data_IF_491088974164
#
_entry.id   IF_491088974164
#
_cell.length_a   1.000
_cell.length_b   1.000
_cell.length_c   1.000
_cell.angle_alpha   90.00
_cell.angle_beta   90.00
_cell.angle_gamma   90.00
#
_symmetry.space_group_name_H-M   'P 1'
#
loop_
_entity.id
_entity.type
_entity.pdbx_description
1 polymer ?
#
# COMPACT_ATOMS: atom_id res chain seq x y z
N UNK A 1 -21.68 8.18 -7.96
CA UNK A 1 -20.82 7.96 -7.03
C UNK A 1 -21.47 6.74 -6.65
N UNK A 2 -21.06 5.52 -7.01
CA UNK A 2 -21.39 4.26 -6.99
C UNK A 2 -20.71 3.08 -6.68
N UNK A 3 -18.86 3.81 -6.89
CA UNK A 3 -17.43 2.84 -6.44
C UNK A 3 -17.82 2.74 -4.93
N UNK A 4 -17.50 3.89 -4.03
CA UNK A 4 -17.34 3.74 -2.38
C UNK A 4 -18.51 2.92 -2.21
N UNK A 5 -20.15 2.90 -2.02
CA UNK A 5 -20.76 2.03 -1.91
C UNK A 5 -20.51 0.61 -2.61
N UNK A 6 -19.92 0.43 -3.64
CA UNK A 6 -19.42 -1.02 -4.29
C UNK A 6 -18.46 -1.61 -3.05
N UNK A 7 -17.59 -0.34 -3.22
CA UNK A 7 -16.22 -1.28 -1.93
C UNK A 7 -16.83 -1.21 -0.69
N UNK A 8 -17.89 -0.60 0.01
CA UNK A 8 -18.40 -0.66 1.70
C UNK A 8 -19.20 -2.25 1.12
N UNK A 9 -19.66 -2.42 0.62
CA UNK A 9 -20.72 -3.85 0.04
C UNK A 9 -19.95 -5.19 0.24
N UNK A 10 -18.61 -4.61 -0.84
CA UNK A 10 -18.16 -5.63 -0.81
C UNK A 10 -17.07 -6.23 0.70
N UNK A 11 -16.61 -5.10 1.14
CA UNK A 11 -15.85 -4.98 2.67
C UNK A 11 -17.26 -5.58 3.79
N UNK A 12 -18.46 -5.48 3.51
CA UNK A 12 -19.10 -6.03 4.42
C UNK A 12 -19.32 -7.63 4.39
N UNK A 13 -18.74 -8.10 3.54
CA UNK A 13 -19.18 -9.75 2.88
C UNK A 13 -16.89 -10.31 3.64
N UNK A 14 -16.15 -9.64 3.92
CA UNK A 14 -14.98 -9.61 4.49
C UNK A 14 -15.10 -10.07 6.04
N UNK A 15 -14.41 -11.33 5.77
CA UNK A 15 -14.25 -12.41 7.35
C UNK A 15 -13.24 -12.11 7.93
N UNK A 16 -12.04 -10.94 7.68
CA UNK A 16 -10.56 -10.83 8.33
C UNK A 16 -10.75 -9.93 8.92
N UNK A 17 -10.41 -9.53 10.25
CA UNK A 17 -10.10 -8.91 11.14
C UNK A 17 -9.09 -6.83 10.53
N UNK A 18 -8.43 -7.54 9.70
CA UNK A 18 -7.66 -6.76 8.75
C UNK A 18 -7.73 -6.49 7.43
N UNK A 19 -7.82 -5.51 6.77
CA UNK A 19 -8.26 -5.20 5.20
C UNK A 19 -7.37 -6.30 4.25
N UNK A 20 -7.98 -6.22 3.32
CA UNK A 20 -7.47 -7.98 2.97
C UNK A 20 -5.97 -7.15 1.72
N UNK A 21 -6.00 -5.89 1.39
CA UNK A 21 -4.12 -5.70 0.82
C UNK A 21 -3.59 -6.31 1.92
N UNK A 22 -3.43 -5.39 3.01
CA UNK A 22 -2.45 -5.74 4.01
C UNK A 22 -2.66 -7.51 4.20
N UNK A 23 -4.23 -8.22 4.17
CA UNK A 23 -3.80 -9.59 4.37
C UNK A 23 -2.91 -10.17 3.64
N UNK A 24 -3.37 -10.32 1.84
CA UNK A 24 -2.43 -10.50 1.06
C UNK A 24 -0.86 -9.98 0.96
N UNK A 25 -0.54 -9.16 1.24
CA UNK A 25 0.70 -8.78 1.67
C UNK A 25 1.27 -9.45 2.76
N UNK A 26 0.24 -9.68 4.14
CA UNK A 26 1.09 -11.07 5.24
C UNK A 26 1.05 -12.18 4.43
N UNK A 27 0.40 -12.73 3.80
CA UNK A 27 0.00 -14.06 3.34
C UNK A 27 1.80 -13.93 2.35
N UNK A 28 1.63 -13.23 1.47
CA UNK A 28 2.94 -13.09 0.24
C UNK A 28 4.08 -13.27 1.62
N UNK A 29 4.15 -12.42 2.73
CA UNK A 29 5.29 -12.34 3.49
C UNK A 29 5.29 -13.92 4.76
N UNK A 30 4.26 -14.57 4.89
CA UNK A 30 4.54 -15.65 5.20
C UNK A 30 4.83 -16.80 4.67
N UNK A 31 4.62 -16.87 3.42
CA UNK A 31 5.47 -18.36 2.28
C UNK A 31 6.93 -17.93 2.59
N UNK A 32 7.79 -16.77 2.54
CA UNK A 32 9.01 -16.31 2.35
C UNK A 32 9.78 -16.75 3.75
N UNK A 33 8.68 -17.13 5.17
CA UNK A 33 9.31 -17.71 6.44
C UNK A 33 10.02 -18.49 6.20
N UNK A 34 9.72 -19.84 5.37
CA UNK A 34 10.84 -20.70 5.64
C UNK A 34 12.86 -20.53 5.32
N UNK A 35 12.46 -19.50 4.43
CA UNK A 35 13.86 -18.62 4.15
C UNK A 35 14.53 -18.05 5.49
N UNK A 36 14.26 -17.91 6.97
CA UNK A 36 14.83 -17.38 7.46
C UNK A 36 14.82 -18.39 9.05
N UNK A 37 15.98 -18.29 9.65
CA UNK A 37 16.18 -19.07 10.78
C UNK A 37 16.01 -18.06 12.02
N UNK A 38 14.73 -18.77 13.10
CA UNK A 38 14.62 -17.94 14.11
C UNK A 38 15.05 -18.33 15.41
N UNK A 39 15.56 -17.85 16.01
CA UNK A 39 16.87 -17.70 17.07
C UNK A 39 16.12 -17.02 18.41
N UNK A 40 15.74 -17.60 19.71
CA UNK A 40 15.13 -16.73 21.24
C UNK A 40 16.24 -16.57 21.44
N UNK A 41 17.12 -14.90 21.76
CA UNK A 41 18.10 -14.37 22.67
C UNK A 41 17.30 -14.34 23.78
N UNK A 42 16.04 -14.04 24.14
CA UNK A 42 15.56 -14.12 25.73
C UNK A 42 14.32 -12.85 25.12
N UNK A 43 12.97 -13.51 25.51
CA UNK A 43 11.95 -13.11 25.20
C UNK A 43 11.63 -11.59 25.93
N UNK A 44 11.39 -10.69 25.12
CA UNK A 44 10.42 -10.50 23.91
C UNK A 44 11.32 -10.20 22.72
N UNK A 45 12.61 -11.07 22.98
CA UNK A 45 13.32 -10.26 21.65
C UNK A 45 14.08 -11.55 21.06
N UNK A 46 14.31 -11.65 19.66
CA UNK A 46 14.63 -12.84 18.91
C UNK A 46 15.47 -12.16 17.52
N UNK A 47 16.40 -12.90 17.28
CA UNK A 47 17.52 -13.19 16.59
C UNK A 47 16.87 -13.40 14.83
N UNK A 48 17.01 -12.93 14.13
CA UNK A 48 16.14 -13.57 12.72
C UNK A 48 17.30 -13.50 11.58
N UNK A 49 18.47 -14.88 11.60
CA UNK A 49 19.13 -15.02 10.26
C UNK A 49 18.48 -15.12 9.03
N UNK A 50 18.97 -14.09 8.11
CA UNK A 50 18.92 -14.52 6.43
C UNK A 50 20.20 -14.78 6.22
N UNK A 51 20.70 -15.95 5.29
CA UNK A 51 22.00 -15.49 4.71
C UNK A 51 22.88 -15.75 6.00
N UNK A 52 23.51 -14.44 5.39
CA UNK A 52 24.75 -13.92 6.17
C UNK A 52 24.70 -12.80 7.32
N UNK A 53 23.07 -12.67 7.09
CA UNK A 53 22.48 -11.16 7.87
C UNK A 53 21.86 -11.73 9.05
N UNK A 54 22.01 -11.01 10.27
CA UNK A 54 21.33 -11.02 11.40
C UNK A 54 20.62 -9.81 11.55
N UNK A 55 19.18 -10.05 12.02
CA UNK A 55 18.18 -9.24 12.21
C UNK A 55 17.19 -9.01 13.52
N UNK A 56 17.68 -8.10 14.24
CA UNK A 56 16.78 -8.25 15.64
C UNK A 56 15.04 -8.05 16.19
N UNK A 57 15.11 -8.38 15.99
CA UNK A 57 13.40 -7.63 16.40
C UNK A 57 12.94 -7.75 17.74
N UNK A 58 12.25 -7.35 18.35
CA UNK A 58 11.61 -6.63 19.84
C UNK A 58 10.23 -6.76 19.06
N UNK A 59 9.62 -7.98 20.00
CA UNK A 59 7.81 -8.30 19.98
C UNK A 59 7.33 -6.98 20.73
N UNK A 60 8.02 -6.72 21.90
CA UNK A 60 6.78 -6.30 23.14
C UNK A 60 7.02 -4.63 22.62
N UNK A 61 8.26 -3.95 21.62
CA UNK A 61 8.10 -2.57 20.75
C UNK A 61 7.69 -2.85 19.82
N UNK A 62 7.42 -3.42 18.94
CA UNK A 62 6.97 -3.81 17.59
C UNK A 62 8.15 -3.39 16.77
N UNK A 63 9.20 -3.58 17.34
CA UNK A 63 10.99 -2.98 16.42
C UNK A 63 11.44 -4.33 15.92
N UNK A 64 11.93 -3.73 14.47
CA UNK A 64 12.91 -4.72 13.59
C UNK A 64 13.92 -4.18 13.06
N UNK A 65 14.93 -4.38 13.28
CA UNK A 65 16.40 -3.91 12.86
C UNK A 65 16.53 -3.26 11.69
N UNK A 66 15.63 -3.73 10.59
CA UNK A 66 15.46 -3.26 8.91
C UNK A 66 14.66 -2.08 9.10
N UNK A 67 13.86 -1.33 10.64
CA UNK A 67 13.22 -0.77 9.87
C UNK A 67 11.95 -0.39 9.00
N UNK A 68 11.77 -1.40 8.63
CA UNK A 68 9.92 -1.50 7.77
C UNK A 68 9.02 -1.56 8.49
N UNK A 69 9.28 -2.97 9.28
CA UNK A 69 7.90 -2.72 10.47
C UNK A 69 7.98 -1.23 11.11
N UNK A 70 8.74 -0.09 11.31
CA UNK A 70 8.24 1.05 11.87
C UNK A 70 7.73 2.02 10.75
N UNK A 71 8.35 1.64 9.57
CA UNK A 71 7.67 2.30 8.30
C UNK A 71 6.72 2.63 7.84
N UNK A 72 5.99 0.58 7.89
CA UNK A 72 4.70 0.45 7.22
C UNK A 72 3.93 0.23 8.50
N UNK A 73 4.27 -0.07 9.72
CA UNK A 73 3.41 -0.34 10.53
C UNK A 73 2.78 -1.65 11.12
N UNK A 74 3.35 -2.17 9.85
CA UNK A 74 2.59 -3.97 9.69
C UNK A 74 3.45 -4.63 9.84
N UNK A 75 3.42 -5.82 10.17
CA UNK A 75 5.09 -7.07 10.47
C UNK A 75 5.66 -7.07 9.08
N UNK A 76 6.76 -7.07 9.16
CA UNK A 76 7.92 -7.14 8.13
C UNK A 76 7.87 -8.94 8.00
N UNK A 77 8.73 -9.14 7.11
CA UNK A 77 8.94 -10.86 7.39
C UNK A 77 9.60 -11.59 8.50
N UNK A 78 10.65 -10.12 8.56
CA UNK A 78 11.42 -10.98 9.98
C UNK A 78 10.39 -10.93 11.46
N UNK A 79 9.40 -10.02 11.11
CA UNK A 79 8.71 -10.28 12.30
C UNK A 79 7.52 -11.22 12.51
N UNK A 80 6.86 -11.54 10.46
CA UNK A 80 6.21 -12.67 10.44
C UNK A 80 6.82 -13.84 10.97
N UNK A 81 8.29 -13.86 10.90
CA UNK A 81 9.09 -14.99 11.19
C UNK A 81 9.21 -15.80 12.64
N UNK A 82 9.27 -14.26 13.12
CA UNK A 82 9.25 -14.75 14.85
C UNK A 82 7.66 -15.07 15.21
N UNK A 83 6.31 -14.33 14.96
CA UNK A 83 5.14 -14.60 15.42
C UNK A 83 4.75 -15.72 14.83
N UNK A 84 5.57 -16.69 13.73
CA UNK A 84 5.13 -18.06 13.63
C UNK A 84 5.85 -19.15 14.28
N UNK A 85 7.22 -18.56 14.90
CA UNK A 85 7.90 -19.65 15.67
C UNK A 85 7.05 -19.68 16.85
N UNK A 86 6.36 -18.55 17.59
CA UNK A 86 5.30 -18.53 18.09
C UNK A 86 4.22 -19.02 18.69
N UNK A 87 3.72 -19.82 16.85
CA UNK A 87 2.72 -20.23 17.14
C UNK A 87 1.17 -19.18 16.82
N UNK A 88 1.74 -18.03 16.58
CA UNK A 88 0.91 -16.50 16.62
C UNK A 88 0.42 -15.91 15.05
N UNK A 89 -0.91 -15.92 15.26
CA UNK A 89 -1.04 -15.34 13.84
C UNK A 89 -0.69 -14.02 13.75
N UNK A 90 0.06 -13.24 12.53
CA UNK A 90 0.77 -12.09 12.77
C UNK A 90 -0.14 -11.01 12.60
N UNK A 91 -1.66 -11.33 11.74
CA UNK A 91 -2.29 -10.11 11.49
C UNK A 91 -3.30 -9.38 12.78
N UNK A 92 -2.96 -10.31 13.90
CA UNK A 92 -3.04 -9.68 14.99
C UNK A 92 -2.43 -8.43 15.70
N UNK A 93 -1.53 -8.31 14.56
CA UNK A 93 -0.03 -7.47 15.67
C UNK A 93 0.30 -6.26 14.54
N UNK A 94 -0.50 -6.28 13.68
CA UNK A 94 -1.01 -4.76 12.59
C UNK A 94 -1.16 -3.88 13.28
N UNK A 95 -1.01 -2.05 12.92
CA UNK A 95 -1.22 -1.41 13.35
C UNK A 95 -2.75 -1.02 12.96
N UNK A 96 -3.44 -0.15 14.26
CA UNK A 96 -4.82 -0.01 14.13
C UNK A 96 -5.68 0.24 13.02
N UNK A 97 -4.72 1.27 11.90
CA UNK A 97 -5.07 1.84 10.55
C UNK A 97 -5.34 0.59 9.70
N UNK A 98 -4.86 -0.21 9.98
CA UNK A 98 -5.34 -1.32 8.99
C UNK A 98 -6.35 -2.36 9.26
N UNK A 99 -6.62 -1.86 10.69
CA UNK A 99 -8.19 -3.01 10.87
C UNK A 99 -9.52 -2.62 10.39
N UNK A 100 -10.24 -3.51 9.93
CA UNK A 100 -11.08 -3.19 9.32
C UNK A 100 -12.18 -2.69 10.24
N UNK A 101 -12.45 -2.48 11.49
CA UNK A 101 -13.03 -1.90 12.50
C UNK A 101 -12.58 -0.40 12.05
N UNK A 102 -11.86 0.01 12.27
CA UNK A 102 -11.02 1.55 11.79
C UNK A 102 -11.56 1.78 10.75
N UNK A 103 -11.50 1.31 9.22
CA UNK A 103 -12.13 1.16 7.74
C UNK A 103 -13.44 1.24 8.19
N UNK A 104 -14.09 0.74 8.83
CA UNK A 104 -15.85 1.10 9.02
C UNK A 104 -15.92 2.14 9.67
N UNK A 105 -15.37 2.94 10.54
CA UNK A 105 -15.58 3.95 11.46
C UNK A 105 -15.24 5.17 10.77
N UNK A 106 -14.17 4.99 9.44
CA UNK A 106 -13.63 6.11 8.68
C UNK A 106 -14.90 5.95 7.70
N UNK A 107 -15.30 5.38 7.22
CA UNK A 107 -16.15 5.20 6.33
C UNK A 107 -18.14 5.15 6.59
N UNK A 108 -18.30 5.31 8.00
CA UNK A 108 -19.51 5.32 8.39
C UNK A 108 -20.24 6.53 8.26
N UNK A 109 -19.84 7.28 7.51
CA UNK A 109 -20.62 8.83 7.43
C UNK A 109 -21.09 8.55 5.78
N UNK A 110 -21.90 8.59 5.56
CA UNK A 110 -22.23 8.77 3.79
C UNK A 110 -22.44 10.16 3.59
N UNK A 111 -22.19 10.21 2.32
CA UNK A 111 -22.38 12.15 1.77
C UNK A 111 -24.20 11.91 1.57
N UNK A 112 -24.65 12.48 1.71
CA UNK A 112 -26.08 12.98 1.10
C UNK A 112 -25.77 12.94 0.10
N UNK A 113 -26.67 12.56 -0.99
CA UNK A 113 -27.17 12.50 -2.49
C UNK A 113 -27.48 14.26 -2.41
N UNK A 114 -26.65 14.73 -3.26
CA UNK A 114 -26.97 16.26 -3.55
C UNK A 114 -27.83 16.18 -4.58
N UNK A 115 -28.54 17.57 -4.15
CA UNK A 115 -29.68 17.68 -5.47
C UNK A 115 -29.42 17.83 -6.77
N UNK A 116 -29.33 18.20 -8.44
CA UNK A 116 -28.81 18.69 -9.06
C UNK A 116 -28.90 19.58 -9.13
N UNK A 117 -27.67 20.72 -10.74
CA UNK A 117 -27.71 21.48 -10.78
C UNK A 117 -29.07 22.50 -10.68
N UNK A 118 -30.12 21.82 -11.06
CA UNK A 118 -31.69 22.93 -11.02
C UNK A 118 -32.01 22.89 -9.42
N UNK A 119 -31.75 22.45 -8.83
CA UNK A 119 -31.66 22.75 -7.28
C UNK A 119 -30.97 23.72 -6.22
N UNK A 120 -29.97 24.12 -6.97
CA UNK A 120 -28.89 24.57 -6.80
C UNK A 120 -29.14 25.87 -6.21
N UNK A 121 -28.33 26.95 -5.38
CA UNK A 121 -28.96 28.09 -4.87
C UNK A 121 -27.89 28.89 -6.02
N UNK A 122 -28.35 29.74 -6.68
CA UNK A 122 -27.31 31.14 -7.51
C UNK A 122 -26.17 31.46 -6.39
N UNK A 123 -25.22 31.53 -7.05
CA UNK A 123 -24.28 32.71 -6.64
C UNK A 123 -24.03 33.99 -6.61
N UNK A 124 -24.36 34.80 -5.80
CA UNK A 124 -24.45 36.24 -5.50
C UNK A 124 -23.29 36.42 -6.53
N UNK A 125 -21.84 35.77 -6.23
CA UNK A 125 -20.84 36.49 -6.98
C UNK A 125 -20.60 36.07 -8.64
N UNK A 126 -19.98 36.52 -9.57
CA UNK A 126 -19.88 36.56 -10.80
C UNK A 126 -19.14 35.28 -11.43
N UNK A 127 -19.90 34.70 -12.33
CA UNK A 127 -19.18 33.71 -12.87
C UNK A 127 -18.22 33.55 -13.08
N UNK A 128 -17.54 32.29 -12.57
CA UNK A 128 -15.87 32.14 -12.62
C UNK A 128 -15.47 31.61 -14.08
N UNK A 129 -14.76 32.73 -14.97
CA UNK A 129 -14.62 32.29 -16.01
C UNK A 129 -13.44 31.70 -16.31
N UNK A 130 -13.49 30.81 -17.11
CA UNK A 130 -12.34 29.53 -17.25
C UNK A 130 -10.92 30.20 -17.28
N UNK A 131 -10.24 29.70 -16.76
CA UNK A 131 -8.41 30.56 -16.80
C UNK A 131 -8.40 30.52 -17.82
N UNK A 132 -7.65 31.51 -18.80
CA UNK A 132 -6.99 31.48 -20.15
C UNK A 132 -6.36 30.13 -20.49
N UNK A 133 -6.39 29.65 -21.89
CA UNK A 133 -6.04 28.20 -22.21
C UNK A 133 -4.35 29.02 -22.31
N UNK A 134 -3.99 28.61 -21.59
CA UNK A 134 -2.46 28.27 -22.12
C UNK A 134 -2.05 27.69 -22.78
N UNK A 135 -1.63 27.41 -24.15
CA UNK A 135 -0.78 26.29 -24.86
C UNK A 135 0.79 26.47 -24.47
N UNK A 136 0.96 25.22 -23.47
CA UNK A 136 1.75 24.50 -23.31
C UNK A 136 2.80 24.93 -24.58
N UNK A 137 3.96 24.43 -24.67
CA UNK A 137 4.81 24.14 -25.77
C UNK A 137 5.19 22.99 -25.93
N UNK A 138 4.83 22.49 -26.90
CA UNK A 138 4.89 20.75 -27.53
C UNK A 138 6.11 20.20 -26.59
N UNK A 139 6.00 19.00 -26.14
CA UNK A 139 6.55 18.59 -25.99
C UNK A 139 7.98 18.03 -27.22
N UNK A 140 9.05 18.24 -27.33
CA UNK A 140 10.11 18.19 -28.40
C UNK A 140 9.89 16.80 -29.12
N UNK A 141 9.74 16.69 -30.00
CA UNK A 141 9.22 14.83 -30.30
C UNK A 141 10.94 14.53 -30.17
N UNK A 142 10.26 13.70 -29.72
CA UNK A 142 11.46 12.27 -29.22
C UNK A 142 12.21 12.20 -31.30
N UNK A 143 13.22 11.87 -31.39
CA UNK A 143 14.05 12.35 -32.31
C UNK A 143 14.45 10.82 -31.97
N UNK A 144 13.56 9.61 -32.39
CA UNK A 144 14.13 8.20 -32.60
C UNK A 144 15.59 8.24 -33.54
N UNK A 145 16.63 7.93 -32.71
CA UNK A 145 17.72 7.83 -33.36
C UNK A 145 17.55 6.06 -33.55
N UNK A 146 17.78 6.85 -35.36
CA UNK A 146 17.49 5.46 -36.25
C UNK A 146 18.63 4.45 -35.75
N UNK A 147 18.53 2.80 -35.57
CA UNK A 147 18.81 1.53 -34.93
C UNK A 147 20.16 1.65 -36.15
N UNK A 148 21.25 1.33 -35.30
CA UNK A 148 22.71 1.32 -35.73
C UNK A 148 22.75 -0.05 -37.22
N UNK A 149 21.46 -0.58 -37.50
CA UNK A 149 21.53 -1.21 -38.99
C UNK A 149 21.03 -0.77 -40.15
N UNK A 150 19.87 0.16 -39.15
CA UNK A 150 19.46 0.98 -40.74
C UNK A 150 20.18 2.34 -41.07
N UNK A 151 21.04 2.63 -40.25
CA UNK A 151 22.50 3.54 -40.86
C UNK A 151 23.50 2.77 -41.48
N UNK A 152 23.33 1.82 -41.25
CA UNK A 152 24.74 0.91 -42.19
C UNK A 152 24.11 0.46 -43.43
N UNK A 153 22.68 -0.13 -43.46
CA UNK A 153 22.07 -0.07 -44.77
C UNK A 153 21.82 0.93 -45.62
N UNK A 154 22.18 2.59 -45.06
CA UNK A 154 21.73 3.36 -46.01
C UNK A 154 23.17 4.09 -46.59
N UNK A 155 24.14 3.34 -45.88
CA UNK A 155 25.66 4.36 -46.15
C UNK A 155 26.33 2.88 -47.14
N UNK A 156 25.66 1.87 -47.46
CA UNK A 156 26.06 0.72 -48.41
C UNK A 156 25.90 1.28 -49.98
N UNK A 157 24.86 2.20 -49.91
CA UNK A 157 23.58 2.75 -51.09
C UNK A 157 24.35 3.81 -51.55
#
# INVERSE_FOLDING_TARGET
MTRIEEERQNKLKWKLAVCERVDEILTKREERVYEYITRPTGSPRYEVTFAENNFVVDIGTKHCSCGLWQLEGKPYVHAVCVYKSQNKDPRKYVHKDFLMTTWFTVYSHFLEPLRGPMFWTKSLYPDILPPDIRVLPRKPKRCRTKDVIQRMEEAEK
#
